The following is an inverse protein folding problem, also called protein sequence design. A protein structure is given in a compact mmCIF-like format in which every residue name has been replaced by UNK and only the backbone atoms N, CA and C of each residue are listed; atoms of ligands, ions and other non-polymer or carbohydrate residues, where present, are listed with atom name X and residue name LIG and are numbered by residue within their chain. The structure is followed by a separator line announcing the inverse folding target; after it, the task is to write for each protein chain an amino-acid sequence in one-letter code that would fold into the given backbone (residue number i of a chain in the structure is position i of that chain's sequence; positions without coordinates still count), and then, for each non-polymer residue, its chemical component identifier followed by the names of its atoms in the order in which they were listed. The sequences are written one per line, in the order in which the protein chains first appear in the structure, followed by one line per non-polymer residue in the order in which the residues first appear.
data_IF_871687245997
#
_entry.id   IF_871687245997
#
_cell.length_a   1.000
_cell.length_b   1.000
_cell.length_c   1.000
_cell.angle_alpha   90.00
_cell.angle_beta   90.00
_cell.angle_gamma   90.00
#
_symmetry.space_group_name_H-M   'P 1'
#
loop_
_entity.id
_entity.type
_entity.pdbx_description
1 polymer ?
#
# COMPACT_ATOMS: atom_id res chain seq x y z
N UNK A 1 -5.35 27.46 -1.73
CA UNK A 1 -4.22 26.06 -2.49
C UNK A 1 -5.00 24.58 -2.14
N UNK A 2 -5.78 23.60 -2.96
CA UNK A 2 -6.42 22.56 -2.76
C UNK A 2 -4.82 21.38 -2.91
N UNK A 3 -3.61 21.42 -2.29
CA UNK A 3 -2.87 20.59 -2.53
C UNK A 3 -2.86 19.68 -1.12
N UNK A 4 -2.96 18.53 -1.22
CA UNK A 4 -2.31 17.28 -0.64
C UNK A 4 -1.84 16.16 -1.01
N UNK A 5 -0.80 15.92 -0.10
CA UNK A 5 0.28 14.83 -0.73
C UNK A 5 0.13 13.58 0.61
N UNK A 6 -0.56 12.80 -0.46
CA UNK A 6 -0.57 10.82 0.05
C UNK A 6 -0.01 10.21 -0.67
N UNK A 7 0.55 9.23 0.20
CA UNK A 7 1.96 8.18 -0.48
C UNK A 7 2.24 7.22 0.44
N UNK A 8 2.87 5.90 0.32
CA UNK A 8 3.02 4.85 0.77
C UNK A 8 4.86 5.53 0.61
N UNK A 9 5.42 6.54 1.08
CA UNK A 9 6.92 6.15 0.97
C UNK A 9 7.97 5.76 1.73
N UNK A 10 7.10 4.71 2.20
CA UNK A 10 8.80 4.08 2.92
C UNK A 10 9.39 3.39 2.39
N UNK A 11 9.35 3.30 1.00
CA UNK A 11 10.29 2.54 -0.09
C UNK A 11 11.43 3.35 -0.52
N UNK A 12 11.27 4.66 -0.28
CA UNK A 12 12.12 5.74 -0.51
C UNK A 12 13.45 5.54 0.45
N UNK A 13 12.98 5.37 1.77
CA UNK A 13 14.33 5.17 2.85
C UNK A 13 14.46 3.44 3.01
N UNK A 14 14.01 2.77 2.28
CA UNK A 14 14.35 1.08 2.55
C UNK A 14 13.90 0.75 2.93
N UNK A 15 12.33 0.82 3.05
CA UNK A 15 11.24 0.19 4.33
C UNK A 15 9.97 0.08 3.14
N UNK A 16 9.37 -1.18 4.12
CA UNK A 16 8.01 -1.19 3.23
C UNK A 16 6.77 -0.52 4.32
N UNK A 17 5.72 -0.13 3.66
CA UNK A 17 5.04 0.06 4.51
C UNK A 17 4.25 -0.66 5.70
N UNK A 18 4.64 -0.44 6.86
CA UNK A 18 4.42 -1.59 8.32
C UNK A 18 3.21 -1.71 8.83
N UNK A 19 2.15 -0.47 8.86
CA UNK A 19 1.24 0.06 9.73
C UNK A 19 -0.46 -0.08 8.78
N UNK A 20 -0.28 -1.22 8.33
CA UNK A 20 -1.70 -1.21 7.63
C UNK A 20 -1.65 -0.86 5.95
N UNK A 21 -1.00 -0.15 5.11
CA UNK A 21 -1.24 -0.14 4.05
C UNK A 21 -0.94 -0.90 2.80
N UNK A 22 0.01 -2.00 3.20
CA UNK A 22 0.08 -3.17 1.95
C UNK A 22 -1.43 -4.16 2.37
N UNK A 23 -2.21 -3.50 3.42
CA UNK A 23 -2.87 -4.58 3.63
C UNK A 23 -4.39 -4.13 3.77
N UNK A 24 -4.70 -2.92 3.91
CA UNK A 24 -5.51 -1.89 2.76
C UNK A 24 -5.50 -2.24 1.32
N UNK A 25 -4.42 -1.86 0.69
CA UNK A 25 -4.25 -2.16 -0.58
C UNK A 25 -4.52 -3.77 -1.09
N UNK A 26 -4.42 -4.21 -0.11
CA UNK A 26 -4.60 -6.14 -0.83
C UNK A 26 -6.44 -6.10 -0.52
N UNK A 27 -6.60 -5.97 0.53
CA UNK A 27 -8.26 -5.66 0.59
C UNK A 27 -9.14 -5.33 0.03
N UNK A 28 -8.46 -4.08 -0.36
CA UNK A 28 -9.26 -3.17 -1.42
C UNK A 28 -9.33 -3.64 -2.96
N UNK A 29 -8.24 -4.17 -3.58
CA UNK A 29 -8.22 -5.01 -4.49
C UNK A 29 -8.92 -6.24 -4.64
N UNK A 30 -9.39 -7.04 -3.38
CA UNK A 30 -10.29 -8.13 -3.13
C UNK A 30 -11.80 -7.18 -3.29
N UNK A 31 -12.15 -6.59 -3.04
CA UNK A 31 -13.37 -5.67 -2.88
C UNK A 31 -14.00 -5.09 -4.62
N UNK A 32 -12.50 -4.53 -5.17
CA UNK A 32 -12.70 -4.09 -6.46
C UNK A 32 -12.93 -5.22 -7.43
N UNK A 33 -12.32 -6.37 -7.67
CA UNK A 33 -12.64 -7.69 -7.82
C UNK A 33 -14.38 -8.38 -7.36
N UNK A 34 -14.33 -8.55 -6.11
CA UNK A 34 -16.02 -8.50 -5.46
C UNK A 34 -17.16 -7.88 -6.62
N UNK A 35 -16.97 -6.82 -7.05
CA UNK A 35 -17.56 -5.81 -7.64
C UNK A 35 -17.45 -5.57 -8.77
N UNK A 36 -16.63 -6.65 -9.50
CA UNK A 36 -15.91 -6.74 -11.00
C UNK A 36 -17.12 -8.01 -11.70
N UNK A 37 -16.73 -8.54 -13.24
CA UNK A 37 -16.87 -9.88 -13.58
C UNK A 37 -15.57 -10.53 -13.39
N UNK A 38 -14.31 -10.34 -13.03
CA UNK A 38 -13.15 -10.88 -12.95
C UNK A 38 -12.93 -11.31 -12.09
N UNK A 39 -12.74 -12.92 -12.47
CA UNK A 39 -11.99 -13.82 -11.05
C UNK A 39 -10.60 -13.31 -10.45
N UNK A 40 -9.43 -13.15 -11.19
CA UNK A 40 -8.22 -13.07 -11.12
C UNK A 40 -8.13 -11.35 -10.25
N UNK A 41 -7.20 -11.77 -8.93
CA UNK A 41 -6.74 -10.27 -8.05
C UNK A 41 -5.75 -9.93 -8.54
N UNK A 42 -4.81 -10.36 -9.56
CA UNK A 42 -3.74 -9.45 -9.94
C UNK A 42 -3.32 -8.59 -10.59
N UNK A 43 -5.19 -8.99 -11.75
CA UNK A 43 -4.77 -7.06 -11.99
C UNK A 43 -5.47 -5.67 -11.40
N UNK A 44 -6.16 -6.20 -9.99
CA UNK A 44 -6.39 -5.45 -9.08
C UNK A 44 -5.48 -5.27 -8.27
N UNK A 45 -4.71 -5.64 -7.47
CA UNK A 45 -3.33 -5.42 -7.05
C UNK A 45 -2.36 -4.48 -7.94
N UNK A 46 -2.56 -4.84 -8.97
CA UNK A 46 -1.27 -4.29 -9.38
C UNK A 46 -0.52 -3.19 -9.80
N UNK A 47 -2.21 -2.16 -9.62
CA UNK A 47 -1.98 -0.50 -9.13
C UNK A 47 -1.80 0.04 -8.00
N UNK A 48 -2.23 -1.08 -7.02
CA UNK A 48 -1.62 -0.40 -5.36
C UNK A 48 -0.41 -0.68 -5.37
N UNK A 49 -0.15 -2.26 -5.81
CA UNK A 49 1.59 -2.90 -5.59
C UNK A 49 2.46 -1.65 -6.46
N UNK A 50 1.90 -1.60 -7.47
CA UNK A 50 3.02 -0.50 -8.10
C UNK A 50 3.53 1.23 -7.58
N UNK A 51 2.68 1.42 -6.71
CA UNK A 51 1.90 2.77 -6.06
C UNK A 51 2.84 2.72 -5.14
N UNK A 52 2.64 1.31 -4.08
CA UNK A 52 3.89 1.29 -3.12
C UNK A 52 5.34 1.28 -3.80
N UNK A 53 5.39 0.17 -4.72
CA UNK A 53 6.77 -0.41 -4.88
C UNK A 53 7.48 1.45 -5.48
N UNK A 54 7.00 2.10 -5.87
CA UNK A 54 7.27 3.33 -6.85
C UNK A 54 7.48 4.59 -5.57
N UNK A 55 7.21 4.50 -4.34
CA UNK A 55 7.02 5.53 -3.74
C UNK A 55 5.77 6.44 -4.04
N UNK A 56 4.48 6.60 -5.18
CA UNK A 56 4.14 6.83 -5.86
C UNK A 56 2.89 8.35 -4.98
N UNK A 57 3.14 9.58 -4.82
CA UNK A 57 2.92 10.44 -4.18
C UNK A 57 1.37 10.87 -4.92
N UNK A 58 0.07 10.89 -4.32
CA UNK A 58 -0.81 11.92 -4.85
C UNK A 58 -0.40 13.32 -4.64
N UNK A 59 -0.64 14.21 -5.79
CA UNK A 59 -0.35 15.59 -5.31
C UNK A 59 -1.50 16.61 -4.89
N UNK A 60 -2.64 16.00 -5.13
CA UNK A 60 -4.07 16.22 -4.79
C UNK A 60 -4.94 15.35 -4.29
N UNK A 61 -6.23 15.82 -3.39
CA UNK A 61 -6.97 14.68 -2.94
C UNK A 61 -7.62 14.07 -4.30
N UNK A 62 -7.76 14.02 -5.30
CA UNK A 62 -8.38 14.20 -7.09
C UNK A 62 -7.53 12.97 -7.24
N UNK A 63 -6.29 12.91 -7.11
CA UNK A 63 -5.09 12.20 -7.74
C UNK A 63 -5.24 11.07 -6.72
N UNK A 64 -5.07 11.64 -5.34
CA UNK A 64 -5.13 10.24 -4.34
C UNK A 64 -6.14 9.63 -4.51
N UNK A 65 -6.86 9.78 -4.56
CA UNK A 65 -8.45 9.09 -4.80
C UNK A 65 -8.12 8.14 -6.05
N UNK A 66 -7.76 8.76 -7.47
CA UNK A 66 -7.40 7.72 -8.30
C UNK A 66 -5.89 6.35 -8.31
N UNK A 67 -5.16 7.08 -7.07
CA UNK A 67 -4.21 6.04 -6.92
C UNK A 67 -5.58 5.60 -5.80
N UNK A 68 -6.55 5.08 -5.27
CA UNK A 68 -7.13 4.30 -4.52
C UNK A 68 -6.86 4.98 -3.01
N UNK A 69 -5.81 5.91 -2.57
CA UNK A 69 -4.96 6.08 -1.15
C UNK A 69 -6.48 6.80 -0.35
N UNK A 70 -7.36 7.34 -1.00
CA UNK A 70 -8.61 8.01 -0.78
C UNK A 70 -10.15 7.19 -1.25
N UNK A 71 -11.40 7.01 -0.72
CA UNK A 71 -12.50 6.55 -1.10
C UNK A 71 -13.00 7.76 -2.11
N UNK A 72 -14.17 7.16 -2.86
CA UNK A 72 -15.36 8.22 -3.33
C UNK A 72 -15.46 8.75 -2.88
N UNK A 73 -16.23 7.90 -1.35
CA UNK A 73 -17.21 8.45 -0.39
C UNK A 73 -15.98 9.62 0.26
N UNK A 74 -15.41 9.54 0.19
CA UNK A 74 -14.09 10.64 0.87
C UNK A 74 -14.64 12.14 0.52
N UNK A 75 -14.75 12.97 1.63
CA UNK A 75 -14.96 14.43 1.15
C UNK A 75 -13.98 15.35 0.96
N UNK A 76 -13.73 15.41 0.19
CA UNK A 76 -12.56 16.73 -0.11
C UNK A 76 -13.45 18.37 0.14
N UNK A 77 -12.88 18.73 1.11
CA UNK A 77 -12.74 20.42 1.41
C UNK A 77 -11.94 21.13 0.72
N UNK A 78 -12.10 22.22 0.08
CA UNK A 78 -11.37 22.86 -0.44
C UNK A 78 -10.37 23.73 0.21
N UNK A 79 -10.82 24.26 1.46
CA UNK A 79 -9.84 25.00 2.20
C UNK A 79 -9.37 24.29 3.60
N UNK A 80 -7.88 24.68 3.79
CA UNK A 80 -7.27 23.76 4.44
C UNK A 80 -7.72 23.96 6.06
N UNK A 81 -8.71 25.59 6.14
CA UNK A 81 -8.81 25.89 7.68
C UNK A 81 -10.58 25.33 7.85
N UNK A 82 -11.24 24.59 6.68
CA UNK A 82 -12.40 24.46 7.14
C UNK A 82 -12.48 22.91 7.28
N UNK A 83 -11.30 21.88 7.01
CA UNK A 83 -11.62 20.57 7.16
C UNK A 83 -11.76 20.21 8.80
N UNK A 84 -10.96 20.85 9.80
CA UNK A 84 -11.70 20.49 11.41
C UNK A 84 -13.18 20.59 11.16
N UNK A 85 -13.66 21.87 10.93
CA UNK A 85 -14.96 22.24 10.86
C UNK A 85 -15.80 20.99 10.32
N UNK A 86 -15.51 20.93 9.30
CA UNK A 86 -16.43 19.77 8.43
C UNK A 86 -16.15 18.27 8.99
N UNK A 87 -14.99 17.71 9.25
CA UNK A 87 -14.58 16.57 9.95
C UNK A 87 -15.13 16.02 11.10
N UNK A 88 -15.45 17.18 12.00
CA UNK A 88 -16.26 17.35 13.09
C UNK A 88 -18.03 17.27 13.07
N UNK A 89 -18.76 17.95 12.04
CA UNK A 89 -19.95 17.50 11.78
C UNK A 89 -19.94 16.40 11.18
N UNK A 90 -19.16 15.78 9.99
CA UNK A 90 -19.67 14.23 9.91
C UNK A 90 -19.24 13.42 10.62
N UNK A 91 -18.51 13.57 11.88
CA UNK A 91 -18.40 12.49 13.33
C UNK A 91 -19.91 12.53 13.91
N UNK A 92 -20.35 14.07 14.16
CA UNK A 92 -21.52 14.21 14.94
C UNK A 92 -22.57 13.72 13.62
N UNK A 93 -22.37 13.86 12.91
CA UNK A 93 -23.89 13.01 11.95
C UNK A 93 -23.84 11.17 12.16
N UNK A 94 -22.45 11.17 11.79
CA UNK A 94 -22.31 9.82 11.72
C UNK A 94 -22.78 9.36 13.22
N UNK A 95 -22.27 9.55 14.45
CA UNK A 95 -23.05 9.37 15.53
C UNK A 95 -24.32 9.43 16.06
N UNK A 96 -25.20 10.36 15.09
CA UNK A 96 -26.73 10.80 15.40
C UNK A 96 -27.12 9.92 14.60
N UNK A 97 -26.60 9.22 13.49
CA UNK A 97 -27.11 8.48 12.41
C UNK A 97 -27.07 7.26 13.06
N UNK A 98 -26.38 6.56 14.09
CA UNK A 98 -26.41 5.32 14.43
C UNK A 98 -25.14 4.31 13.79
N UNK A 99 -24.23 5.44 13.17
CA UNK A 99 -23.07 4.63 12.77
C UNK A 99 -22.11 3.45 13.42
N UNK A 100 -22.17 2.30 13.08
CA UNK A 100 -21.37 1.46 13.15
C UNK A 100 -20.32 1.15 12.49
N UNK A 101 -18.94 0.14 12.84
CA UNK A 101 -18.18 0.14 12.38
C UNK A 101 -18.14 -1.60 11.44
N UNK A 102 -17.86 -1.66 10.12
CA UNK A 102 -18.39 -2.86 9.37
C UNK A 102 -17.56 -4.13 10.28
N UNK A 103 -18.24 -4.88 10.17
CA UNK A 103 -18.14 -6.53 10.43
C UNK A 103 -16.62 -7.02 9.81
N UNK A 104 -15.46 -7.02 10.76
CA UNK A 104 -14.67 -8.00 9.95
C UNK A 104 -15.02 -9.54 9.16
N UNK A 105 -14.39 -9.32 8.05
CA UNK A 105 -14.46 -9.99 6.74
C UNK A 105 -12.94 -10.66 6.97
N UNK A 106 -13.43 -11.82 5.87
CA UNK A 106 -12.01 -12.68 5.05
C UNK A 106 -11.82 -12.30 3.84
N UNK A 107 -10.93 -11.85 3.29
CA UNK A 107 -10.92 -12.03 1.39
C UNK A 107 -10.17 -12.64 1.27
N UNK A 108 -9.99 -12.54 -0.36
CA UNK A 108 -9.15 -13.83 -1.12
C UNK A 108 -7.89 -12.88 -1.48
N UNK A 109 -6.78 -13.54 -1.22
CA UNK A 109 -5.57 -13.07 -1.95
C UNK A 109 -4.79 -13.95 -2.98
N UNK A 110 -4.27 -13.47 -3.64
CA UNK A 110 -3.66 -13.91 -5.19
C UNK A 110 -2.39 -14.89 -4.68
N UNK A 111 -2.16 -15.13 -3.51
CA UNK A 111 -1.77 -15.88 -3.20
C UNK A 111 0.22 -16.19 -3.92
N UNK A 112 0.55 -17.61 -4.29
CA UNK A 112 1.80 -17.82 -4.40
C UNK A 112 1.87 -17.60 -6.28
N UNK A 113 1.04 -17.57 -6.41
CA UNK A 113 0.94 -16.82 -8.27
C UNK A 113 1.19 -15.89 -8.42
N UNK A 114 0.60 -15.10 -7.82
CA UNK A 114 0.27 -13.72 -7.73
C UNK A 114 2.22 -13.06 -7.12
N UNK A 115 2.28 -13.64 -6.83
CA UNK A 115 4.20 -13.09 -6.28
C UNK A 115 4.91 -13.89 -7.15
N UNK A 116 4.60 -15.11 -7.86
CA UNK A 116 5.87 -15.51 -8.79
C UNK A 116 5.60 -14.52 -9.98
N UNK A 117 4.52 -14.13 -10.24
CA UNK A 117 3.86 -13.51 -11.64
C UNK A 117 4.78 -11.42 -11.51
N UNK A 118 4.83 -11.40 -9.82
CA UNK A 118 5.48 -10.08 -9.77
C UNK A 118 7.05 -10.10 -9.69
N UNK A 119 7.14 -11.44 -9.10
CA UNK A 119 8.98 -11.55 -9.16
C UNK A 119 9.33 -11.80 -10.32
N UNK A 120 8.63 -12.08 -11.43
CA UNK A 120 9.03 -12.49 -12.58
C UNK A 120 9.24 -11.12 -13.24
N UNK A 121 8.37 -9.98 -13.24
CA UNK A 121 8.41 -8.85 -13.77
C UNK A 121 9.35 -8.40 -12.89
N UNK A 122 10.00 -8.19 -11.63
CA UNK A 122 10.54 -7.49 -10.84
C UNK A 122 12.34 -7.95 -11.61
N UNK A 123 12.51 -9.05 -11.51
CA UNK A 123 13.59 -9.98 -12.18
C UNK A 123 14.19 -8.94 -13.69
N UNK A 124 12.89 -8.98 -14.27
CA UNK A 124 13.00 -8.38 -15.72
C UNK A 124 13.68 -6.72 -15.55
N UNK A 125 13.07 -5.89 -14.48
CA UNK A 125 13.25 -4.86 -14.34
C UNK A 125 14.60 -4.31 -13.75
N UNK A 126 15.36 -5.53 -12.95
CA UNK A 126 16.57 -5.41 -12.73
C UNK A 126 17.36 -5.92 -13.56
N UNK A 127 17.35 -6.59 -14.39
CA UNK A 127 17.91 -6.94 -15.68
C UNK A 127 18.13 -5.86 -16.52
N UNK A 128 16.82 -5.45 -16.74
CA UNK A 128 16.90 -3.91 -17.53
C UNK A 128 17.39 -3.09 -16.89
N UNK A 129 18.22 -3.25 -15.92
CA UNK A 129 18.70 -2.14 -15.01
C UNK A 129 17.92 -0.54 -14.25
N UNK A 130 16.62 -1.10 -14.25
CA UNK A 130 15.67 0.01 -13.89
C UNK A 130 15.53 0.01 -12.28
N UNK A 131 15.97 -1.10 -11.88
CA UNK A 131 16.03 -0.98 -10.54
C UNK A 131 16.98 -1.75 -9.94
N UNK A 132 17.42 -1.60 -8.56
CA UNK A 132 19.05 -2.20 -7.97
C UNK A 132 18.22 -3.57 -7.44
N UNK A 133 19.15 -4.60 -6.88
CA UNK A 133 19.05 -5.53 -6.36
C UNK A 133 18.08 -5.66 -4.83
N UNK A 134 18.13 -4.39 -4.18
CA UNK A 134 17.95 -4.02 -3.14
C UNK A 134 16.70 -3.32 -3.23
N UNK A 135 15.97 -2.95 -4.33
CA UNK A 135 15.16 -2.33 -4.75
C UNK A 135 14.10 -3.55 -5.08
N UNK A 136 14.44 -4.51 -5.33
CA UNK A 136 14.02 -6.06 -6.02
C UNK A 136 13.63 -6.37 -4.75
N UNK A 137 14.57 -6.39 -3.84
CA UNK A 137 14.34 -6.82 -2.62
C UNK A 137 13.02 -6.88 -1.71
N UNK A 138 13.12 -5.20 -1.69
CA UNK A 138 11.98 -4.57 -0.89
C UNK A 138 10.77 -4.70 -1.91
N UNK A 139 10.87 -4.61 -3.28
CA UNK A 139 9.72 -5.10 -3.49
C UNK A 139 8.78 -6.11 -3.72
N UNK A 140 10.13 -7.22 -3.78
CA UNK A 140 9.58 -8.78 -3.29
C UNK A 140 8.67 -8.73 -2.25
N UNK A 141 9.51 -7.85 -0.79
CA UNK A 141 8.40 -8.40 0.25
C UNK A 141 6.96 -7.55 0.20
N UNK A 142 7.05 -6.60 -0.45
CA UNK A 142 5.65 -5.78 -0.51
C UNK A 142 5.09 -6.84 -1.35
N UNK A 143 5.03 -7.71 -2.39
CA UNK A 143 4.40 -8.64 -3.26
C UNK A 143 4.28 -10.13 -2.34
N UNK A 144 4.85 -10.44 -1.59
CA UNK A 144 4.65 -11.37 -0.54
C UNK A 144 3.57 -10.57 0.64
N UNK A 145 3.70 -9.67 0.85
CA UNK A 145 2.55 -9.21 1.71
C UNK A 145 1.45 -8.90 0.96
N UNK A 146 1.26 -7.90 -0.01
CA UNK A 146 -0.26 -7.86 -0.68
C UNK A 146 -0.65 -9.07 -1.59
N UNK A 147 0.02 -10.17 -1.81
CA UNK A 147 -0.53 -11.28 -1.91
C UNK A 147 -0.93 -12.37 -1.29
N UNK A 148 -0.64 -12.21 0.01
CA UNK A 148 -0.97 -13.01 1.37
C UNK A 148 -0.16 -13.96 1.39
N UNK A 149 0.74 -13.91 1.37
CA UNK A 149 2.37 -15.37 1.66
C UNK A 149 2.37 -16.04 0.81
N UNK A 150 2.84 -17.60 1.03
CA UNK A 150 2.77 -18.61 1.08
C UNK A 150 1.66 -19.40 1.61
N UNK A 151 0.82 -18.93 0.33
CA UNK A 151 -0.65 -19.88 0.29
C UNK A 151 -1.41 -19.62 -1.29
N UNK A 152 -2.21 -20.70 -1.09
CA UNK A 152 -3.17 -20.77 -2.54
C UNK A 152 -3.84 -19.34 -3.16
N UNK A 153 -3.66 -19.34 -4.08
CA UNK A 153 -4.46 -18.38 -4.78
C UNK A 153 -5.86 -18.20 -4.53
N UNK A 154 -6.59 -17.04 -3.98
CA UNK A 154 -8.22 -17.16 -3.60
C UNK A 154 -8.10 -17.87 -2.22
N UNK A 155 -7.09 -18.01 -1.40
CA UNK A 155 -7.27 -18.08 0.35
C UNK A 155 -7.49 -17.31 1.11
N UNK A 156 -8.76 -17.47 1.61
CA UNK A 156 -9.49 -16.10 2.47
C UNK A 156 -8.53 -15.95 3.44
N UNK A 157 -8.28 -14.52 3.88
CA UNK A 157 -7.45 -14.38 4.70
C UNK A 157 -7.89 -12.60 5.85
N UNK A 158 -7.21 -12.68 6.86
CA UNK A 158 -7.95 -11.52 7.27
C UNK A 158 -7.04 -10.37 7.48
N UNK A 159 -7.60 -9.48 7.74
CA UNK A 159 -6.43 -8.03 7.84
C UNK A 159 -5.47 -8.17 8.92
N UNK A 160 -5.77 -8.88 9.92
CA UNK A 160 -4.74 -8.90 11.20
C UNK A 160 -3.71 -10.18 10.46
N UNK A 161 -3.41 -11.03 9.81
CA UNK A 161 -2.87 -11.94 9.17
C UNK A 161 -2.25 -10.94 7.95
N UNK A 162 -2.33 -9.88 6.99
CA UNK A 162 -1.69 -9.30 6.75
C UNK A 162 -0.77 -8.47 7.17
N UNK A 163 -1.37 -7.40 8.41
CA UNK A 163 -0.67 -7.05 9.48
C UNK A 163 0.52 -7.72 9.52
N UNK A 164 0.35 -8.44 10.19
CA UNK A 164 1.13 -9.35 10.80
C UNK A 164 2.83 -9.44 9.27
N UNK A 165 1.87 -9.83 8.06
CA UNK A 165 3.57 -10.22 7.14
C UNK A 165 3.92 -8.51 6.97
N UNK A 166 3.47 -7.77 7.05
CA UNK A 166 3.79 -6.65 7.02
C UNK A 166 4.62 -6.20 8.26
N UNK A 167 4.46 -6.16 9.43
CA UNK A 167 5.21 -6.20 10.52
C UNK A 167 6.51 -7.14 10.18
N UNK A 168 6.46 -8.17 9.92
CA UNK A 168 7.82 -9.17 9.64
C UNK A 168 8.73 -8.40 8.90
N UNK A 169 8.11 -7.93 7.85
CA UNK A 169 8.73 -7.68 6.51
C UNK A 169 9.74 -6.34 7.12
N UNK A 170 8.75 -5.46 7.21
CA UNK A 170 9.46 -4.12 7.95
C UNK A 170 10.36 -3.94 9.30
N UNK A 171 10.17 -5.29 10.45
CA UNK A 171 11.04 -5.40 11.13
C UNK A 171 12.38 -5.81 10.62
N UNK A 172 12.51 -6.93 9.65
CA UNK A 172 13.09 -7.52 8.65
C UNK A 172 14.21 -6.41 8.05
N UNK A 173 13.84 -5.03 7.16
CA UNK A 173 14.01 -4.49 6.66
C UNK A 173 14.69 -3.33 7.67
N UNK A 174 13.97 -3.34 9.22
CA UNK A 174 14.94 -1.95 9.54
C UNK A 174 16.21 -3.04 10.24
N UNK A 175 16.39 -4.14 10.08
CA UNK A 175 17.46 -4.48 10.84
C UNK A 175 18.76 -5.28 9.63
N UNK A 176 18.03 -4.59 7.97
CA UNK A 176 19.00 -4.93 7.03
C UNK A 176 20.19 -3.64 6.81
N UNK A 177 21.21 -3.92 6.80
CA UNK A 177 22.34 -3.40 6.39
C UNK A 177 22.20 -2.05 5.30
N UNK A 178 21.35 -2.66 4.26
CA UNK A 178 21.14 -1.65 3.00
C UNK A 178 20.22 -0.58 3.24
N UNK A 179 19.16 -1.20 4.06
CA UNK A 179 18.28 0.27 4.64
C UNK A 179 18.74 0.82 5.78
N UNK A 180 19.37 0.43 6.36
CA UNK A 180 19.86 1.15 7.26
C UNK A 180 20.88 2.38 6.62
N UNK A 181 21.66 1.74 5.92
CA UNK A 181 22.64 3.05 4.94
C UNK A 181 21.67 3.87 4.34
N UNK A 182 20.27 3.59 3.49
CA UNK A 182 19.36 4.10 2.99
C UNK A 182 18.97 5.46 3.98
N UNK A 183 18.36 4.99 5.18
CA UNK A 183 18.22 5.73 6.34
C UNK A 183 19.12 6.77 6.58
N UNK A 184 20.01 6.11 7.00
CA UNK A 184 21.55 7.26 7.55
C UNK A 184 21.91 8.00 6.22
N UNK A 185 21.63 7.90 4.89
CA UNK A 185 22.06 8.58 3.75
C UNK A 185 21.04 9.75 3.21
N UNK A 186 19.55 9.34 3.95
CA UNK A 186 18.41 10.17 3.85
C UNK A 186 18.50 11.25 4.63
N UNK A 187 19.07 10.72 6.31
CA UNK A 187 19.04 11.68 7.09
C UNK A 187 20.45 12.89 7.09
N UNK A 188 21.18 12.13 6.63
CA UNK A 188 22.34 13.01 6.34
C UNK A 188 22.56 13.87 5.06
N UNK A 189 21.79 13.69 4.07
CA UNK A 189 22.02 14.45 2.70
C UNK A 189 20.68 15.21 2.32
N UNK A 190 19.37 14.53 2.98
CA UNK A 190 17.68 14.94 2.63
C UNK A 190 17.79 14.28 1.03
N UNK A 191 18.63 13.54 0.53
CA UNK A 191 18.06 12.75 -0.37
C UNK A 191 18.08 11.18 -0.39
N UNK A 192 17.24 10.51 -1.40
CA UNK A 192 17.05 8.83 -1.33
C UNK A 192 18.64 8.33 -1.82
N UNK A 193 19.07 7.40 -1.17
CA UNK A 193 20.50 6.57 -1.62
C UNK A 193 19.70 5.28 -2.56
N UNK A 194 20.05 4.85 -4.03
CA UNK A 194 19.81 4.01 -4.36
C UNK A 194 21.45 2.99 -4.16
N UNK A 195 21.12 2.13 -3.91
CA UNK A 195 22.44 1.01 -3.13
C UNK A 195 21.47 -0.31 -3.55
#
# INVERSE_FOLDING_TARGET
HMESYIGLVEVGVGLVPGAGGLTYIARRAAENAATSTGKDLLPFLTEGFTAAAMAKVGTSALESRQLGYLLDSDLIVAHKDEVLFVALNEARALAAGGWRAPHKRLFPVAGRSGIATIRGSLVNMRDGGFISDHDQYIATLIAEVVCGGDVDAGTLVSEEYLMQLERKAFCGLIAHPKSQERILGMLSTGKPLRN
#
